data_IF_188284253227
#
_entry.id   IF_188284253227
#
_cell.length_a   1.000
_cell.length_b   1.000
_cell.length_c   1.000
_cell.angle_alpha   90.00
_cell.angle_beta   90.00
_cell.angle_gamma   90.00
#
_symmetry.space_group_name_H-M   'P 1'
#
loop_
_entity.id
_entity.type
_entity.pdbx_description
1 polymer ?
#
# COMPACT_ATOMS: atom_id res chain seq x y z
N UNK A 1 -7.69 15.00 -7.87
CA UNK A 1 -8.25 13.58 -7.49
C UNK A 1 -8.80 12.93 -7.18
N UNK A 2 -9.60 11.50 -6.66
CA UNK A 2 -10.61 11.20 -5.62
C UNK A 2 -9.81 11.06 -3.91
N UNK A 3 -9.93 11.91 -3.15
CA UNK A 3 -9.51 12.32 -2.15
C UNK A 3 -10.26 11.17 -1.16
N UNK A 4 -11.25 10.44 -1.76
CA UNK A 4 -12.39 9.50 -0.39
C UNK A 4 -11.42 8.04 -0.40
N UNK A 5 -10.60 7.78 -1.46
CA UNK A 5 -10.05 6.49 -1.28
C UNK A 5 -8.59 6.51 -1.01
N UNK A 6 -8.11 7.08 0.20
CA UNK A 6 -6.82 7.89 0.56
C UNK A 6 -5.95 6.61 1.23
N UNK A 7 -6.32 5.75 1.00
CA UNK A 7 -5.87 4.02 1.30
C UNK A 7 -5.16 3.90 0.31
N UNK A 8 -5.50 3.89 -0.42
CA UNK A 8 -4.88 3.27 -1.90
C UNK A 8 -3.58 3.81 -2.14
N UNK A 9 -4.00 5.12 -1.64
CA UNK A 9 -2.12 6.07 -2.09
C UNK A 9 -0.95 5.54 -1.06
N UNK A 10 -1.42 5.26 0.09
CA UNK A 10 -0.32 4.43 0.95
C UNK A 10 0.13 2.81 0.18
N UNK A 11 -1.06 1.93 -0.40
CA UNK A 11 -0.86 0.92 -0.53
C UNK A 11 0.08 0.73 -2.40
N UNK A 12 -0.42 2.07 -3.21
CA UNK A 12 0.49 2.01 -4.15
C UNK A 12 1.16 2.67 -4.43
N UNK A 13 2.36 2.52 -2.81
CA UNK A 13 3.68 3.60 -3.08
C UNK A 13 3.98 4.95 -3.62
N UNK A 14 2.74 5.67 -3.53
CA UNK A 14 2.53 7.31 -3.81
C UNK A 14 3.27 8.23 -2.92
N UNK A 15 4.49 8.61 -3.52
CA UNK A 15 5.04 9.34 -2.52
C UNK A 15 4.63 10.77 -2.42
N UNK A 16 4.24 11.32 -4.08
CA UNK A 16 4.24 12.77 -4.57
C UNK A 16 3.12 12.66 -5.39
N UNK A 17 2.55 13.82 -5.43
CA UNK A 17 0.86 14.09 -6.07
C UNK A 17 1.34 15.25 -6.72
N UNK A 18 1.35 15.35 -8.00
CA UNK A 18 1.26 17.16 -8.71
C UNK A 18 -0.31 17.49 -9.02
N UNK A 19 -0.26 18.57 -8.76
CA UNK A 19 -1.68 19.07 -9.13
C UNK A 19 -1.15 20.42 -9.54
N UNK A 20 -2.08 20.19 -11.20
CA UNK A 20 -2.14 21.06 -12.35
C UNK A 20 -3.23 22.13 -12.30
N UNK A 21 -4.37 21.85 -11.01
CA UNK A 21 -5.28 22.90 -11.50
C UNK A 21 -5.63 23.87 -10.19
N UNK A 22 -4.48 24.41 -9.33
CA UNK A 22 -4.52 24.59 -8.17
C UNK A 22 -5.76 24.76 -7.48
N UNK A 23 -6.76 23.94 -7.33
CA UNK A 23 -8.16 23.50 -6.75
C UNK A 23 -7.71 22.86 -5.75
N UNK A 24 -7.55 24.06 -4.68
CA UNK A 24 -7.48 24.11 -3.46
C UNK A 24 -8.76 23.60 -2.36
N UNK A 25 -9.87 24.20 -3.60
CA UNK A 25 -11.21 23.86 -3.14
C UNK A 25 -11.18 22.26 -2.68
N UNK A 26 -10.76 21.25 -3.80
CA UNK A 26 -10.83 20.26 -3.95
C UNK A 26 -9.73 19.11 -3.07
N UNK A 27 -8.57 19.35 -2.94
CA UNK A 27 -7.32 18.35 -2.10
C UNK A 27 -6.33 19.61 -1.08
N UNK A 28 -6.05 20.86 -1.48
CA UNK A 28 -5.85 21.43 -0.59
C UNK A 28 -6.65 22.68 0.58
N UNK A 29 -7.92 22.47 0.22
CA UNK A 29 -9.12 23.08 1.49
C UNK A 29 -8.77 24.36 1.42
N UNK A 30 -8.91 25.01 1.87
CA UNK A 30 -8.74 26.92 1.99
C UNK A 30 -7.71 27.09 2.40
N UNK A 31 -6.46 26.53 2.90
CA UNK A 31 -5.28 26.80 3.09
C UNK A 31 -4.43 25.35 2.84
N UNK A 32 -3.33 25.79 2.55
CA UNK A 32 -1.97 24.12 2.25
C UNK A 32 -1.94 23.60 3.81
N UNK A 33 -2.31 24.12 4.74
CA UNK A 33 -2.31 22.77 5.80
C UNK A 33 -3.30 22.39 6.22
N UNK A 34 -4.55 21.98 5.87
CA UNK A 34 -5.29 20.93 6.02
C UNK A 34 -6.01 20.21 4.63
N UNK A 35 -5.60 19.61 4.24
CA UNK A 35 -5.33 18.48 2.74
C UNK A 35 -6.54 17.92 3.10
N UNK A 36 -7.73 17.46 1.98
CA UNK A 36 -8.34 16.93 1.90
C UNK A 36 -7.95 15.38 2.55
N UNK A 37 -6.88 14.67 1.69
CA UNK A 37 -6.51 13.42 2.38
C UNK A 37 -5.39 13.56 3.61
N UNK A 38 -5.65 12.53 4.31
CA UNK A 38 -4.72 12.52 5.66
C UNK A 38 -3.44 12.24 5.58
N UNK A 39 -2.22 13.08 6.01
CA UNK A 39 -1.09 13.02 5.79
C UNK A 39 -0.25 13.55 4.64
N UNK A 40 -0.59 14.24 3.97
CA UNK A 40 -0.29 14.72 2.77
C UNK A 40 -0.01 16.45 3.01
N UNK A 41 1.29 16.74 2.58
CA UNK A 41 1.84 17.63 3.15
C UNK A 41 2.63 18.72 2.16
N UNK A 42 1.99 20.21 1.63
CA UNK A 42 2.65 21.01 0.91
C UNK A 42 3.76 21.09 0.61
N UNK A 43 4.82 20.36 -0.51
CA UNK A 43 5.92 20.46 -0.59
C UNK A 43 6.34 22.11 -1.10
N UNK A 44 5.75 22.71 -2.56
CA UNK A 44 5.96 23.37 -2.94
C UNK A 44 5.47 23.71 -4.30
N UNK A 45 5.92 24.42 -5.26
CA UNK A 45 5.26 24.56 -7.12
C UNK A 45 6.35 24.90 -7.86
N UNK A 46 6.20 23.87 -9.24
CA UNK A 46 6.89 23.51 -9.86
C UNK A 46 6.57 23.48 -11.14
N UNK A 47 6.74 24.37 -12.13
CA UNK A 47 6.30 24.87 -13.66
C UNK A 47 4.41 24.53 -13.64
N UNK A 48 3.94 25.53 -12.66
CA UNK A 48 2.39 25.28 -12.52
C UNK A 48 1.75 24.41 -11.56
N UNK A 49 2.89 23.38 -11.66
CA UNK A 49 2.25 22.36 -10.85
C UNK A 49 2.44 22.60 -9.05
N UNK A 50 1.45 22.22 -8.58
CA UNK A 50 1.29 22.61 -6.42
C UNK A 50 1.58 20.87 -6.57
N UNK A 51 3.02 20.91 -5.56
CA UNK A 51 3.45 19.34 -5.44
C UNK A 51 3.03 19.11 -3.85
N UNK A 52 2.48 17.80 -3.29
CA UNK A 52 1.71 17.36 -2.29
C UNK A 52 3.06 16.51 -1.76
N UNK A 53 3.60 15.87 -0.71
CA UNK A 53 4.58 14.78 -0.32
C UNK A 53 3.76 13.74 0.74
N UNK A 54 3.63 12.96 0.87
CA UNK A 54 2.80 11.67 1.33
C UNK A 54 3.28 11.42 2.17
N UNK A 55 3.06 11.82 3.99
CA UNK A 55 4.38 11.54 4.52
C UNK A 55 3.62 9.79 5.21
N UNK A 56 2.41 9.33 5.22
CA UNK A 56 2.26 8.18 5.00
C UNK A 56 2.60 7.11 3.58
N UNK A 57 3.44 7.42 3.27
CA UNK A 57 4.43 6.82 2.02
C UNK A 57 4.28 5.36 2.32
N UNK A 58 4.31 4.34 1.64
CA UNK A 58 4.62 3.24 2.19
C UNK A 58 6.23 2.41 1.02
N UNK A 59 6.74 2.61 1.25
CA UNK A 59 7.83 2.07 -0.29
C UNK A 59 7.45 1.20 -0.56
N UNK A 60 7.87 0.34 -1.85
CA UNK A 60 7.68 -0.15 -2.39
C UNK A 60 8.12 -1.76 -2.56
N UNK A 61 7.43 -2.48 -1.77
CA UNK A 61 7.99 -3.83 -1.40
C UNK A 61 7.94 -4.19 -0.30
N UNK A 62 6.21 -4.27 -0.10
CA UNK A 62 6.42 -4.60 1.59
C UNK A 62 5.89 -6.45 2.36
N UNK A 63 6.08 -6.27 3.39
CA UNK A 63 5.50 -7.92 3.91
C UNK A 63 4.35 -7.26 4.70
N UNK A 64 3.63 -8.47 4.89
CA UNK A 64 2.19 -8.65 5.84
C UNK A 64 2.66 -9.78 7.24
N UNK A 65 1.89 -9.47 8.08
CA UNK A 65 2.00 -10.14 9.56
C UNK A 65 0.62 -11.40 9.44
N UNK A 66 -0.30 -10.92 9.04
CA UNK A 66 -1.63 -10.93 9.02
C UNK A 66 -2.46 -11.08 7.48
N UNK A 67 -3.47 -12.00 7.27
CA UNK A 67 -4.78 -12.20 6.02
C UNK A 67 -5.82 -12.02 6.59
N UNK A 68 -6.44 -11.48 5.58
CA UNK A 68 -8.20 -11.34 5.89
C UNK A 68 -8.25 -12.36 4.42
N UNK A 69 -9.63 -12.99 4.61
CA UNK A 69 -9.84 -13.83 3.61
C UNK A 69 -10.84 -12.46 2.83
N UNK A 70 -11.05 -13.56 1.33
CA UNK A 70 -12.21 -12.71 0.57
C UNK A 70 -13.60 -12.39 1.08
N UNK A 71 -13.84 -13.54 1.65
CA UNK A 71 -15.79 -13.28 2.39
C UNK A 71 -15.21 -12.17 3.23
N UNK A 72 -14.34 -11.81 4.25
CA UNK A 72 -14.24 -10.68 5.12
C UNK A 72 -13.70 -9.53 4.28
N UNK A 73 -13.38 -9.39 3.34
CA UNK A 73 -13.09 -8.46 2.31
C UNK A 73 -14.13 -7.95 1.76
N UNK A 74 -14.94 -8.65 1.07
CA UNK A 74 -16.62 -8.42 0.58
C UNK A 74 -17.68 -8.29 1.74
N UNK A 75 -17.45 -8.26 2.72
CA UNK A 75 -17.98 -8.10 4.33
C UNK A 75 -17.96 -6.69 4.90
N UNK A 76 -16.25 -6.36 4.15
CA UNK A 76 -16.47 -4.71 4.43
C UNK A 76 -17.21 -4.07 3.75
N UNK A 77 -17.53 -3.09 4.15
CA UNK A 77 -17.92 -1.92 3.34
C UNK A 77 -16.73 -1.56 2.27
N UNK A 78 -17.25 -1.05 1.08
CA UNK A 78 -16.46 -0.59 0.01
C UNK A 78 -15.51 0.57 0.84
N UNK A 79 -15.83 1.78 1.29
CA UNK A 79 -15.02 2.66 1.68
C UNK A 79 -14.25 2.27 2.72
N UNK A 80 -13.69 1.32 3.20
CA UNK A 80 -12.95 0.61 4.39
C UNK A 80 -12.17 -0.55 3.79
N UNK A 81 -12.46 -0.94 2.63
CA UNK A 81 -11.70 -2.06 1.88
C UNK A 81 -10.31 -1.70 1.68
N UNK A 82 -9.84 -0.86 1.01
CA UNK A 82 -8.50 -0.36 1.28
C UNK A 82 -7.89 -0.08 2.57
N UNK A 83 -8.29 0.47 3.64
CA UNK A 83 -8.14 0.32 4.87
C UNK A 83 -8.03 -0.84 5.51
N UNK A 84 -9.04 -1.61 5.22
CA UNK A 84 -8.73 -3.08 5.51
C UNK A 84 -7.86 -4.08 4.84
N UNK A 85 -6.92 -3.65 3.84
CA UNK A 85 -6.12 -3.97 2.98
C UNK A 85 -4.65 -3.48 3.73
N UNK A 86 -4.47 -2.59 4.57
CA UNK A 86 -3.19 -1.98 5.14
C UNK A 86 -3.05 -2.85 6.46
N UNK A 87 -4.12 -3.06 6.61
CA UNK A 87 -4.45 -4.38 7.79
C UNK A 87 -3.90 -5.73 7.75
N UNK A 88 -4.02 -6.34 6.61
CA UNK A 88 -3.67 -7.58 6.38
C UNK A 88 -3.78 -7.83 4.64
N UNK A 89 -3.09 -8.80 4.32
CA UNK A 89 -3.39 -9.06 3.28
C UNK A 89 -4.54 -9.66 2.61
N UNK A 90 -5.34 -9.57 1.75
CA UNK A 90 -6.40 -10.11 1.25
C UNK A 90 -6.12 -11.60 0.33
N UNK A 91 -6.57 -12.94 1.05
CA UNK A 91 -5.93 -14.40 0.59
C UNK A 91 -7.66 -14.95 -0.10
N UNK A 92 -7.53 -16.20 -1.03
CA UNK A 92 -8.40 -17.05 -1.32
C UNK A 92 -8.53 -17.82 -0.43
N UNK A 93 -9.43 -18.35 -0.45
CA UNK A 93 -9.36 -20.22 0.37
C UNK A 93 -7.97 -20.92 -0.31
N UNK A 94 -7.76 -20.82 -1.67
CA UNK A 94 -6.83 -21.89 -2.05
C UNK A 94 -5.02 -20.93 -1.55
N UNK A 95 -5.15 -19.48 -1.38
CA UNK A 95 -3.97 -19.13 -0.92
C UNK A 95 -4.01 -19.29 0.86
N UNK A 96 -4.85 -19.02 1.37
CA UNK A 96 -5.05 -19.80 2.70
C UNK A 96 -4.49 -21.00 2.70
N UNK A 97 -4.85 -21.97 2.26
CA UNK A 97 -4.47 -23.47 2.02
C UNK A 97 -2.74 -23.55 1.86
N UNK A 98 -2.44 -22.36 1.22
CA UNK A 98 -1.19 -22.44 0.42
C UNK A 98 0.28 -21.56 1.59
N UNK A 99 -0.19 -20.65 1.70
CA UNK A 99 0.45 -19.53 2.95
C UNK A 99 -0.49 -19.00 3.84
N UNK A 100 -1.28 -19.76 4.88
CA UNK A 100 -1.68 -18.88 6.10
C UNK A 100 -0.89 -19.67 6.94
N UNK A 101 -0.24 -20.46 6.73
CA UNK A 101 0.54 -21.22 7.94
C UNK A 101 2.16 -20.05 8.01
N UNK A 102 2.23 -19.51 7.12
CA UNK A 102 3.11 -17.98 7.04
C UNK A 102 2.79 -16.42 7.73
N UNK A 103 1.19 -16.60 7.80
CA UNK A 103 0.50 -15.08 8.00
C UNK A 103 -0.21 -15.95 9.50
N UNK A 104 -1.01 -14.99 10.07
CA UNK A 104 -1.71 -14.94 10.83
C UNK A 104 -3.79 -14.44 10.44
N UNK A 105 -4.46 -15.54 11.05
CA UNK A 105 -5.90 -14.59 10.54
C UNK A 105 -6.19 -13.29 11.25
N UNK A 106 -6.43 -12.27 10.54
CA UNK A 106 -6.85 -11.22 11.11
C UNK A 106 -8.47 -11.11 11.75
N UNK A 107 -8.63 -11.20 12.77
CA UNK A 107 -10.20 -10.77 13.41
C UNK A 107 -10.15 -9.47 12.74
N UNK A 108 -11.71 -9.58 12.47
CA UNK A 108 -12.21 -8.02 11.75
C UNK A 108 -13.65 -7.92 12.33
N UNK A 109 -13.75 -8.20 13.24
CA UNK A 109 -14.45 -7.99 13.97
C UNK A 109 -14.77 -6.85 14.77
N UNK A 110 -13.36 -6.10 15.23
CA UNK A 110 -13.21 -5.10 16.05
C UNK A 110 -12.37 -3.85 15.74
N UNK A 111 -12.13 -4.22 14.22
CA UNK A 111 -11.55 -3.01 13.38
C UNK A 111 -12.06 -1.37 13.62
N UNK A 112 -10.72 -0.53 13.58
CA UNK A 112 -11.08 0.59 12.89
C UNK A 112 -10.47 1.03 11.92
N UNK A 113 -11.53 2.36 11.37
CA UNK A 113 -11.26 2.78 10.34
C UNK A 113 -10.68 4.64 10.17
N UNK A 114 -10.49 5.07 11.16
CA UNK A 114 -9.97 6.16 11.15
C UNK A 114 -9.17 6.81 10.38
N UNK A 115 -8.61 8.32 10.55
CA UNK A 115 -7.70 8.67 10.08
C UNK A 115 -6.39 8.62 10.65
N UNK A 116 -6.28 8.21 12.32
CA UNK A 116 -5.14 8.02 12.77
C UNK A 116 -4.95 6.09 12.99
N UNK A 117 -6.09 5.57 12.79
CA UNK A 117 -5.37 3.89 12.49
C UNK A 117 -5.19 4.37 11.15
N UNK A 118 -5.49 4.58 10.14
CA UNK A 118 -4.40 4.86 8.80
C UNK A 118 -3.33 5.07 9.00
N UNK A 119 -3.19 6.16 9.73
CA UNK A 119 -1.48 6.72 9.41
C UNK A 119 -0.63 5.53 10.52
N UNK A 120 -1.30 5.16 11.55
CA UNK A 120 -0.57 3.91 12.16
C UNK A 120 -0.03 2.78 11.34
N UNK A 121 -1.17 2.33 10.68
CA UNK A 121 -1.49 0.95 9.35
C UNK A 121 0.23 1.66 8.16
N UNK A 122 -0.15 2.65 7.87
CA UNK A 122 0.74 2.71 6.94
C UNK A 122 2.38 2.92 7.81
N UNK A 123 2.62 3.46 8.67
CA UNK A 123 4.26 3.86 9.96
C UNK A 123 3.89 1.88 9.90
N UNK A 124 3.32 1.34 10.29
CA UNK A 124 3.54 0.08 10.39
C UNK A 124 4.05 -0.68 9.18
N UNK A 125 3.52 -0.97 8.19
CA UNK A 125 3.76 -1.46 6.65
C UNK A 125 4.71 -0.59 6.06
N UNK A 126 5.24 0.60 6.72
CA UNK A 126 6.71 1.06 6.02
C UNK A 126 7.82 0.51 6.70
N UNK A 127 7.59 -0.04 8.11
CA UNK A 127 8.32 -0.92 8.48
C UNK A 127 9.10 -2.18 8.21
N UNK A 128 8.14 -2.66 7.47
CA UNK A 128 8.73 -4.06 6.65
C UNK A 128 8.26 -3.91 5.08
N UNK A 129 9.33 -2.83 4.98
CA UNK A 129 9.21 -2.65 3.44
C UNK A 129 10.60 -3.57 2.99
N UNK A 130 11.25 -3.62 1.38
CA UNK A 130 12.54 -4.09 1.19
C UNK A 130 13.63 -3.30 1.66
N UNK A 131 14.26 -3.26 1.81
CA UNK A 131 15.71 -2.72 2.27
C UNK A 131 16.34 -1.87 1.23
N UNK A 132 15.94 -2.64 -0.01
CA UNK A 132 16.65 -1.45 -1.49
C UNK A 132 15.35 -2.14 -2.41
N UNK A 133 15.00 -1.29 -3.21
CA UNK A 133 14.30 -1.38 -4.62
C UNK A 133 14.79 -0.50 -5.52
N UNK A 134 15.04 -0.92 -6.82
CA UNK A 134 15.37 -0.80 -8.21
C UNK A 134 14.68 -1.18 -9.16
N UNK A 135 14.26 0.04 -9.79
CA UNK A 135 13.97 -0.33 -11.47
C UNK A 135 14.97 -1.23 -12.56
N UNK A 136 14.80 -1.97 -13.68
CA UNK A 136 15.78 -1.92 -14.46
C UNK A 136 14.84 -2.00 -15.52
N UNK A 137 15.96 -2.10 -17.06
CA UNK A 137 14.96 -1.68 -18.48
C UNK A 137 13.59 -3.18 -18.60
N UNK A 138 13.91 -3.94 -17.83
CA UNK A 138 13.37 -5.52 -17.68
C UNK A 138 12.04 -5.58 -16.62
N UNK A 139 12.59 -4.98 -15.36
CA UNK A 139 11.88 -5.62 -14.31
C UNK A 139 12.18 -4.42 -13.36
N UNK A 140 12.44 -5.38 -11.81
CA UNK A 140 13.13 -4.83 -10.73
C UNK A 140 14.02 -5.88 -10.22
N UNK A 141 14.45 -5.33 -9.22
CA UNK A 141 15.36 -5.60 -8.49
C UNK A 141 15.13 -5.12 -6.58
N UNK A 142 15.00 -6.62 -5.82
CA UNK A 142 14.80 -5.76 -4.53
C UNK A 142 15.15 -6.53 -3.55
N UNK A 143 15.61 -6.76 -2.31
CA UNK A 143 16.18 -6.73 -1.17
C UNK A 143 15.46 -6.54 -0.09
N UNK A 144 15.26 -7.61 0.63
CA UNK A 144 14.24 -7.89 2.07
C UNK A 144 15.15 -8.37 2.83
N UNK A 145 15.77 -7.97 4.30
CA UNK A 145 16.01 -8.85 5.22
C UNK A 145 14.59 -9.13 6.11
N UNK A 146 14.51 -10.81 5.74
CA UNK A 146 13.15 -10.84 6.63
C UNK A 146 14.06 -12.06 7.45
N UNK A 147 13.13 -11.83 8.97
CA UNK A 147 13.85 -13.09 9.95
C UNK A 147 12.80 -14.82 9.84
N UNK A 148 11.88 -14.75 8.99
CA UNK A 148 11.57 -15.83 8.54
C UNK A 148 10.79 -15.56 7.16
N UNK A 149 10.47 -17.00 6.63
CA UNK A 149 9.65 -16.29 5.42
C UNK A 149 8.23 -15.81 4.96
N UNK A 150 8.22 -14.99 4.76
CA UNK A 150 6.88 -14.31 4.25
C UNK A 150 6.70 -13.63 2.88
N UNK A 151 5.32 -13.86 2.68
CA UNK A 151 5.17 -12.86 1.12
C UNK A 151 4.85 -11.75 1.21
N UNK A 152 6.17 -11.20 0.40
CA UNK A 152 6.29 -9.93 -0.11
C UNK A 152 5.59 -9.42 -1.50
N UNK A 153 4.89 -8.28 -1.18
CA UNK A 153 3.61 -7.74 -1.35
C UNK A 153 4.49 -6.11 -2.73
N UNK A 154 4.45 -6.25 -3.78
CA UNK A 154 4.94 -5.24 -5.25
C UNK A 154 3.06 -4.66 -5.20
N UNK A 155 2.81 -3.57 -5.42
CA UNK A 155 2.26 -2.28 -5.96
C UNK A 155 1.96 -2.47 -7.44
N UNK A 156 2.30 -3.36 -8.24
CA UNK A 156 2.17 -3.53 -9.54
C UNK A 156 1.59 -4.49 -10.32
N UNK A 157 1.14 -4.00 -10.96
CA UNK A 157 0.06 -4.79 -11.87
C UNK A 157 0.48 -6.03 -12.63
N UNK A 158 0.05 -7.08 -12.17
CA UNK A 158 0.35 -8.42 -13.16
C UNK A 158 0.12 -7.84 -14.70
N UNK A 159 1.34 -8.88 -14.96
CA UNK A 159 1.05 -8.82 -16.61
C UNK A 159 1.54 -10.25 -16.68
N UNK A 160 0.92 -11.24 -18.09
CA UNK A 160 1.54 -12.01 -18.29
C UNK A 160 2.99 -12.12 -18.81
N UNK A 161 4.01 -12.94 -18.26
CA UNK A 161 5.09 -12.54 -18.93
C UNK A 161 5.68 -12.75 -17.78
N UNK A 162 5.21 -12.14 -16.59
CA UNK A 162 6.34 -11.97 -15.34
C UNK A 162 6.79 -13.35 -14.66
N UNK A 163 8.37 -12.83 -14.41
CA UNK A 163 8.55 -14.25 -13.74
C UNK A 163 9.74 -13.77 -12.38
N UNK A 164 9.50 -14.19 -11.50
CA UNK A 164 9.83 -13.66 -9.96
C UNK A 164 11.19 -14.82 -9.49
N UNK A 165 12.59 -14.30 -8.89
CA UNK A 165 13.58 -15.61 -8.32
C UNK A 165 14.04 -14.58 -7.03
N UNK A 166 13.91 -15.52 -6.20
CA UNK A 166 14.65 -15.12 -4.85
C UNK A 166 15.66 -16.05 -4.96
N UNK A 167 16.83 -15.39 -4.85
CA UNK A 167 18.34 -15.69 -4.50
C UNK A 167 18.66 -16.50 -6.30
N UNK A 168 18.38 -16.08 -6.68
CA UNK A 168 18.38 -17.20 -8.57
C UNK A 168 17.89 -18.48 -8.25
N UNK A 169 16.46 -18.47 -7.72
CA UNK A 169 15.81 -19.70 -7.84
C UNK A 169 14.26 -19.57 -8.31
N UNK A 170 13.70 -19.86 -8.86
CA UNK A 170 12.04 -19.68 -9.75
C UNK A 170 11.45 -19.52 -8.91
N UNK A 171 10.75 -19.12 -8.50
CA UNK A 171 9.77 -19.14 -7.56
C UNK A 171 8.42 -18.38 -8.06
N UNK A 172 6.93 -18.83 -7.29
CA UNK A 172 5.49 -18.69 -7.73
C UNK A 172 5.16 -17.26 -7.93
N UNK A 173 4.86 -16.42 -8.19
CA UNK A 173 3.73 -15.22 -8.61
C UNK A 173 2.68 -15.55 -8.38
N UNK A 174 1.79 -15.10 -6.99
CA UNK A 174 0.17 -14.78 -6.97
C UNK A 174 -0.50 -13.53 -7.05
N UNK A 175 -1.30 -13.52 -7.81
CA UNK A 175 -1.89 -12.31 -8.18
C UNK A 175 -3.11 -11.66 -7.13
#
# INVERSE_FOLDING_TARGET
>A
PDTTHYGLRGLTSVKYLFDDDHDTEYFAGEDYADPAMPGWMYYGNTNGFDIWENDHYIPMGFTYDSYVTEKDYENTSENYRELLMLKGIVLTDKQVSKWGDMLSPLDTSELSYTKETYKTDCENRAKLTCDTFEYTNTGFNATITASRDVPVFFSIPYENGWSAYVNGEKVDIEK
#
